data_IF_140949749062
#
_entry.id   IF_140949749062
#
_cell.length_a   1.000
_cell.length_b   1.000
_cell.length_c   1.000
_cell.angle_alpha   90.00
_cell.angle_beta   90.00
_cell.angle_gamma   90.00
#
_symmetry.space_group_name_H-M   'P 1'
#
loop_
_entity.id
_entity.type
_entity.pdbx_description
1 polymer ?
#
# COMPACT_ATOMS: atom_id res chain seq x y z
N UNK A 1 7.79 -2.96 -12.56
CA UNK A 1 7.63 -2.74 -11.30
C UNK A 1 7.55 -4.51 -10.90
N UNK A 2 6.10 -5.25 -11.04
CA UNK A 2 6.15 -6.22 -10.69
C UNK A 2 7.32 -7.20 -10.80
N UNK A 3 7.68 -7.29 -11.96
CA UNK A 3 8.57 -8.21 -12.77
C UNK A 3 10.12 -7.92 -12.13
N UNK A 4 10.23 -6.91 -11.72
CA UNK A 4 11.60 -6.70 -11.00
C UNK A 4 11.48 -7.40 -9.70
N UNK A 5 10.65 -6.90 -9.15
CA UNK A 5 10.72 -7.65 -7.39
C UNK A 5 10.84 -9.06 -7.63
N UNK A 6 9.56 -9.57 -8.80
CA UNK A 6 9.94 -11.16 -8.39
C UNK A 6 11.54 -11.41 -9.49
N UNK A 7 11.88 -10.88 -9.78
CA UNK A 7 13.34 -11.34 -10.17
C UNK A 7 14.37 -11.05 -9.05
N UNK A 8 14.40 -10.08 -7.84
CA UNK A 8 14.70 -10.25 -6.74
C UNK A 8 14.83 -11.40 -6.06
N UNK A 9 16.08 -11.95 -5.42
CA UNK A 9 16.46 -13.16 -5.28
C UNK A 9 16.21 -12.92 -3.30
N UNK A 10 16.37 -11.49 -2.84
CA UNK A 10 15.90 -11.87 -1.59
C UNK A 10 15.01 -10.38 -1.43
N UNK A 11 13.72 -10.37 -0.46
CA UNK A 11 12.81 -9.28 -0.68
C UNK A 11 12.91 -8.95 0.87
N UNK A 12 13.10 -9.62 1.87
CA UNK A 12 13.32 -9.47 3.07
C UNK A 12 13.34 -7.31 3.80
N UNK A 13 14.16 -6.72 2.81
CA UNK A 13 14.32 -5.30 3.36
C UNK A 13 13.41 -4.65 2.54
N UNK A 14 12.53 -5.20 1.25
CA UNK A 14 11.60 -4.61 0.47
C UNK A 14 9.72 -4.14 1.30
N UNK A 15 9.77 -2.89 1.12
CA UNK A 15 8.36 -2.33 2.01
C UNK A 15 7.82 -1.83 0.98
N UNK A 16 6.36 -1.98 0.78
CA UNK A 16 5.76 -1.09 -0.22
C UNK A 16 4.84 -0.29 0.67
N UNK A 17 4.23 0.69 -0.18
CA UNK A 17 3.13 1.71 0.17
C UNK A 17 1.87 1.71 -0.36
N UNK A 18 1.02 1.41 0.09
CA UNK A 18 -0.30 1.09 -1.04
C UNK A 18 -0.67 2.43 -0.72
N UNK A 19 -0.92 3.42 -1.31
CA UNK A 19 -1.28 4.88 -1.43
C UNK A 19 -1.57 5.59 -2.84
N UNK A 20 -2.85 6.58 -2.63
CA UNK A 20 -2.50 7.49 -4.00
C UNK A 20 -3.72 6.98 -4.88
N UNK A 21 -4.61 5.74 -4.99
CA UNK A 21 -4.94 4.81 -5.73
C UNK A 21 -6.11 5.98 -6.78
N UNK A 22 -6.15 7.16 -6.50
CA UNK A 22 -6.88 7.81 -7.62
C UNK A 22 -5.37 9.00 -8.33
N UNK A 23 -4.35 8.61 -8.02
CA UNK A 23 -3.36 9.39 -9.25
C UNK A 23 -2.92 8.17 -9.90
N UNK A 24 -3.75 7.33 -10.09
CA UNK A 24 -3.31 6.07 -11.76
C UNK A 24 -4.47 6.25 -12.32
N UNK A 25 -4.09 6.22 -13.80
CA UNK A 25 -5.68 6.21 -14.42
C UNK A 25 -6.03 4.64 -14.86
N UNK A 26 -5.59 3.86 -13.92
CA UNK A 26 -6.03 2.52 -13.62
C UNK A 26 -5.96 1.80 -12.70
N UNK A 27 -6.97 0.96 -12.27
CA UNK A 27 -7.46 -0.25 -11.09
C UNK A 27 -6.38 -0.30 -10.51
N UNK A 28 -5.42 -0.30 -9.73
CA UNK A 28 -4.35 -0.59 -8.76
C UNK A 28 -4.58 -2.20 -8.50
N UNK A 29 -6.03 -2.41 -7.51
CA UNK A 29 -6.16 -3.78 -6.96
C UNK A 29 -5.45 -4.75 -7.72
N UNK A 30 -5.45 -5.43 -8.76
CA UNK A 30 -4.92 -6.35 -9.16
C UNK A 30 -3.40 -6.56 -8.91
N UNK A 31 -2.80 -5.28 -9.86
CA UNK A 31 -1.07 -4.85 -9.32
C UNK A 31 -0.82 -5.47 -7.71
N UNK A 32 -1.62 -4.54 -7.01
CA UNK A 32 -1.49 -4.78 -5.48
C UNK A 32 -1.62 -6.53 -5.12
N UNK A 33 -2.76 -6.96 -5.50
CA UNK A 33 -2.72 -8.67 -5.12
C UNK A 33 -1.80 -9.60 -5.62
N UNK A 34 -0.97 -9.00 -7.01
CA UNK A 34 -0.31 -10.03 -7.01
C UNK A 34 1.51 -9.64 -6.60
N UNK A 35 1.36 -8.41 -6.20
CA UNK A 35 2.35 -7.73 -5.66
C UNK A 35 2.86 -8.67 -3.98
N UNK A 36 1.93 -8.43 -3.15
CA UNK A 36 1.04 -9.36 -1.44
C UNK A 36 1.87 -10.75 -2.01
N UNK A 37 1.21 -11.35 -2.93
CA UNK A 37 1.74 -12.63 -3.49
C UNK A 37 3.39 -12.70 -3.45
N UNK A 38 4.27 -11.99 -3.43
CA UNK A 38 5.62 -12.05 -3.84
C UNK A 38 6.54 -11.46 -2.65
N UNK A 39 5.75 -10.90 -1.20
CA UNK A 39 6.49 -10.03 -0.69
C UNK A 39 6.23 -11.00 0.43
N UNK A 40 6.91 -10.90 1.81
CA UNK A 40 6.91 -11.69 2.89
C UNK A 40 5.70 -10.94 3.65
N UNK A 41 5.28 -11.66 5.17
CA UNK A 41 3.93 -11.22 5.27
C UNK A 41 5.08 -9.61 6.27
N UNK A 42 3.86 -8.96 6.73
CA UNK A 42 4.13 -7.67 7.09
C UNK A 42 5.40 -6.35 6.50
N UNK A 43 4.88 -6.75 5.31
CA UNK A 43 5.83 -5.91 3.89
C UNK A 43 5.32 -4.73 2.98
N UNK A 44 4.12 -4.47 4.07
CA UNK A 44 3.12 -3.41 2.82
C UNK A 44 2.45 -2.58 4.10
N UNK A 45 2.52 -1.17 3.87
CA UNK A 45 1.93 -0.80 4.69
C UNK A 45 0.61 0.11 3.56
N UNK A 46 -0.12 0.68 4.61
CA UNK A 46 -1.20 1.78 3.64
C UNK A 46 -0.89 3.33 4.41
N UNK A 47 -1.21 4.35 3.09
CA UNK A 47 -1.67 5.70 3.88
C UNK A 47 -2.61 6.89 2.93
N UNK A 48 -3.24 7.56 3.38
CA UNK A 48 -4.39 8.22 2.56
C UNK A 48 -3.34 9.22 1.44
N UNK A 49 -2.48 9.50 1.83
CA UNK A 49 -1.69 10.06 0.79
C UNK A 49 -2.02 11.80 1.30
N UNK A 50 -2.62 11.73 2.35
CA UNK A 50 -3.78 13.27 2.79
C UNK A 50 -1.81 13.98 2.67
N UNK A 51 -2.31 15.64 2.59
CA UNK A 51 -3.61 16.60 2.14
C UNK A 51 -4.33 15.98 0.54
N UNK A 52 -3.57 14.81 -0.35
CA UNK A 52 -3.69 14.52 -1.70
C UNK A 52 -3.37 15.73 -2.78
N UNK A 53 -1.95 16.19 -2.66
CA UNK A 53 -1.20 17.21 -3.14
C UNK A 53 -1.65 17.32 -4.98
N UNK A 54 -2.04 18.31 -5.16
CA UNK A 54 -2.52 18.39 -6.72
C UNK A 54 -4.00 17.74 -7.24
N UNK A 55 -4.50 16.80 -6.02
CA UNK A 55 -5.94 16.16 -6.16
C UNK A 55 -6.71 16.68 -5.39
N UNK A 56 -6.52 17.81 -4.28
CA UNK A 56 -7.29 18.32 -3.52
C UNK A 56 -8.73 18.42 -3.36
N UNK A 57 -9.39 18.76 -4.90
CA UNK A 57 -10.98 18.88 -4.89
C UNK A 57 -11.56 17.50 -5.37
N UNK A 58 -10.62 16.73 -5.55
CA UNK A 58 -11.63 15.15 -6.19
C UNK A 58 -11.42 13.96 -5.09
N UNK A 59 -10.72 13.94 -3.59
CA UNK A 59 -10.08 13.53 -3.16
C UNK A 59 -10.33 13.83 -1.80
N UNK A 60 -11.32 12.92 -0.45
CA UNK A 60 -11.62 13.61 1.01
C UNK A 60 -10.75 11.97 1.33
N UNK A 61 -10.48 12.94 2.87
CA UNK A 61 -9.79 11.26 3.46
C UNK A 61 -10.63 10.07 4.13
N UNK A 62 -11.64 10.85 4.02
CA UNK A 62 -12.24 9.59 4.07
C UNK A 62 -12.92 8.51 3.60
N UNK A 63 -13.21 9.27 2.23
CA UNK A 63 -13.24 8.76 0.62
C UNK A 63 -12.19 7.90 0.39
N UNK A 64 -10.80 8.21 0.77
CA UNK A 64 -9.77 7.24 0.29
C UNK A 64 -9.54 6.04 1.48
N UNK A 65 -9.79 6.52 2.55
CA UNK A 65 -9.88 5.01 3.93
C UNK A 65 -10.95 4.37 3.64
N UNK A 66 -12.51 4.69 3.41
CA UNK A 66 -13.50 3.45 2.71
C UNK A 66 -12.82 2.73 1.69
N UNK A 67 -12.76 3.09 0.79
CA UNK A 67 -12.30 2.60 -0.19
C UNK A 67 -10.69 1.99 0.12
N UNK A 68 -10.08 1.84 1.24
CA UNK A 68 -9.35 0.30 1.56
C UNK A 68 -9.90 -0.05 2.77
N UNK A 69 -10.69 0.23 3.39
CA UNK A 69 -11.71 -0.91 3.67
C UNK A 69 -12.76 -1.67 3.28
N UNK A 70 -12.61 -1.36 1.77
CA UNK A 70 -12.95 -2.49 0.77
C UNK A 70 -11.94 -3.76 0.30
N UNK A 71 -10.79 -3.36 0.84
CA UNK A 71 -9.40 -4.29 0.12
C UNK A 71 -9.13 -5.44 1.16
N UNK A 72 -10.33 -6.01 1.70
CA UNK A 72 -10.22 -7.02 2.50
C UNK A 72 -9.82 -6.88 3.72
N UNK A 73 -9.60 -7.92 4.42
CA UNK A 73 -8.26 -8.25 5.49
C UNK A 73 -7.33 -7.20 5.89
N UNK A 74 -7.06 -6.70 4.90
CA UNK A 74 -5.57 -6.05 4.98
C UNK A 74 -5.73 -5.20 6.37
N UNK A 75 -4.19 -5.83 6.69
CA UNK A 75 -3.78 -5.36 8.47
C UNK A 75 -2.50 -4.87 8.30
N UNK A 76 -2.08 -3.92 8.54
CA UNK A 76 -0.72 -3.15 8.02
C UNK A 76 -0.10 -2.84 9.73
N UNK A 77 -0.99 -3.14 10.71
CA UNK A 77 -0.27 -2.85 11.77
C UNK A 77 1.31 -3.24 12.38
N UNK A 78 1.56 -4.23 11.58
CA UNK A 78 2.34 -5.16 12.57
C UNK A 78 3.66 -4.80 11.02
N UNK A 79 3.17 -4.40 9.89
CA UNK A 79 4.20 -3.47 9.15
C UNK A 79 4.54 -2.28 9.17
N UNK A 80 3.79 -1.68 9.90
CA UNK A 80 3.96 -0.18 10.55
C UNK A 80 4.72 -0.41 11.69
N UNK A 81 4.60 -1.36 12.69
CA UNK A 81 5.32 -1.66 14.06
C UNK A 81 6.78 -1.58 13.47
N UNK A 82 7.39 -2.76 12.59
CA UNK A 82 8.26 -2.99 12.54
C UNK A 82 8.97 -2.22 11.28
N UNK A 83 8.34 -1.37 10.08
CA UNK A 83 8.86 -0.70 9.51
C UNK A 83 9.37 0.49 10.00
N UNK A 84 8.60 1.23 10.87
CA UNK A 84 8.38 2.64 11.70
C UNK A 84 9.55 2.40 12.83
N UNK A 85 9.87 0.87 13.90
CA UNK A 85 10.64 0.84 14.91
C UNK A 85 9.04 1.23 16.36
N UNK A 86 7.89 1.14 15.92
CA UNK A 86 6.96 1.03 16.88
C UNK A 86 7.15 -0.07 18.22
N UNK A 87 7.05 0.19 19.22
CA UNK A 87 6.53 -0.60 20.20
C UNK A 87 5.51 -0.99 20.46
N UNK A 88 5.20 -1.81 20.10
CA UNK A 88 3.14 -2.03 20.48
C UNK A 88 3.19 -2.21 21.76
#
# INVERSE_FOLDING_TARGET
>A
MIRAVRALTDRSALYFKFAAHYRMPFRVQPHASALMTLLHDNRVVWGSDWPHTQHESSNSYDQVCLMCSDWGDFADRKAVECLYGLSG
#
